data_IF_294837253459
#
_entry.id   IF_294837253459
#
_cell.length_a   1.000
_cell.length_b   1.000
_cell.length_c   1.000
_cell.angle_alpha   90.00
_cell.angle_beta   90.00
_cell.angle_gamma   90.00
#
_symmetry.space_group_name_H-M   'P 1'
#
loop_
_entity.id
_entity.type
_entity.pdbx_description
1 polymer ?
#
# COMPACT_ATOMS: atom_id res chain seq x y z
N UNK A 1 9.98 2.46 -1.13
CA UNK A 1 11.57 3.05 -1.29
C UNK A 1 11.95 4.21 0.15
N UNK A 2 13.46 3.70 0.84
CA UNK A 2 13.87 4.48 1.98
C UNK A 2 15.06 4.77 2.25
N UNK A 3 15.97 5.61 2.35
CA UNK A 3 16.90 5.73 2.89
C UNK A 3 17.15 5.51 4.23
N UNK A 4 18.14 5.09 4.40
CA UNK A 4 18.55 4.29 5.83
C UNK A 4 19.44 4.27 6.53
N UNK A 5 19.62 4.52 7.74
CA UNK A 5 21.20 4.99 8.57
C UNK A 5 20.68 4.22 9.92
N UNK A 6 21.71 4.07 10.67
CA UNK A 6 21.36 3.22 12.07
C UNK A 6 20.56 3.80 12.73
N UNK A 7 20.07 5.61 12.47
CA UNK A 7 19.73 6.20 13.71
C UNK A 7 18.61 7.07 13.00
N UNK A 8 18.51 7.16 11.40
CA UNK A 8 17.90 8.16 10.93
C UNK A 8 16.80 7.20 9.50
N UNK A 9 16.15 7.85 9.31
CA UNK A 9 15.00 6.62 7.81
C UNK A 9 14.20 8.12 7.40
N UNK A 10 14.82 8.00 6.01
CA UNK A 10 14.40 9.29 5.09
C UNK A 10 12.90 8.45 4.40
N UNK A 11 12.00 8.96 4.44
CA UNK A 11 10.77 8.27 3.79
C UNK A 11 10.27 9.30 2.23
N UNK A 12 9.90 8.50 1.40
CA UNK A 12 9.55 9.60 0.38
C UNK A 12 7.55 9.34 0.19
N UNK A 13 6.98 10.87 0.72
CA UNK A 13 5.57 10.87 1.05
C UNK A 13 5.19 9.87 -0.12
N UNK A 14 5.50 9.77 -1.58
CA UNK A 14 5.06 9.69 -2.60
C UNK A 14 4.66 8.39 -2.91
N UNK A 15 5.39 7.16 -1.86
CA UNK A 15 4.77 5.96 -1.69
C UNK A 15 3.65 5.72 -0.65
N UNK A 16 3.23 7.02 -0.43
CA UNK A 16 2.52 6.86 0.39
C UNK A 16 0.57 7.90 0.22
N UNK A 17 0.88 7.80 -1.04
CA UNK A 17 -0.27 8.55 -2.29
C UNK A 17 -0.23 8.40 -3.50
N UNK A 18 -1.30 8.00 -4.49
CA UNK A 18 -1.98 7.59 -5.29
C UNK A 18 -0.92 8.02 -5.92
N UNK A 19 -0.39 7.11 -6.94
CA UNK A 19 0.54 7.60 -7.87
C UNK A 19 -0.68 8.61 -8.91
N UNK A 20 0.17 10.24 -9.32
CA UNK A 20 -0.03 10.88 -10.05
C UNK A 20 -0.76 12.04 -9.16
N UNK A 21 -0.80 11.82 -7.91
CA UNK A 21 -1.17 12.93 -7.06
C UNK A 21 -0.17 14.28 -6.90
N UNK A 22 -0.61 15.47 -7.63
CA UNK A 22 0.02 16.63 -7.57
C UNK A 22 0.12 17.07 -5.96
N UNK A 23 1.06 18.31 -5.60
CA UNK A 23 0.71 18.64 -4.28
C UNK A 23 -0.04 19.19 -4.05
N UNK A 24 -1.01 20.35 -5.04
CA UNK A 24 -2.31 20.76 -4.65
C UNK A 24 -3.24 19.88 -4.44
N UNK A 25 -3.27 18.81 -4.92
CA UNK A 25 -4.27 17.51 -5.02
C UNK A 25 -4.36 17.34 -3.71
N UNK A 26 -2.73 16.74 -3.13
CA UNK A 26 -2.64 16.33 -1.62
C UNK A 26 -3.36 17.50 -0.74
N UNK A 27 -2.84 18.65 -0.83
CA UNK A 27 -3.34 19.22 -0.05
C UNK A 27 -4.51 19.46 -0.05
N UNK A 28 -5.88 19.76 -1.10
CA UNK A 28 -7.19 19.99 -1.25
C UNK A 28 -7.79 19.00 -0.24
N UNK A 29 -7.44 17.45 -1.06
CA UNK A 29 -7.76 16.28 0.20
C UNK A 29 -7.68 16.24 1.68
N UNK A 30 -6.61 16.53 2.46
CA UNK A 30 -6.42 16.57 3.25
C UNK A 30 -6.56 17.92 4.19
N UNK A 31 -6.75 19.00 3.48
CA UNK A 31 -7.02 20.32 4.01
C UNK A 31 -8.34 20.94 3.89
N UNK A 32 -8.99 20.28 2.67
CA UNK A 32 -10.05 20.89 2.27
C UNK A 32 -9.98 22.05 1.17
N UNK A 33 -8.98 22.06 0.30
CA UNK A 33 -8.59 23.04 -0.61
C UNK A 33 -8.53 24.57 -0.18
N UNK A 34 -8.22 25.55 -1.00
CA UNK A 34 -7.74 27.04 -0.50
C UNK A 34 -8.34 27.85 -0.77
N UNK A 35 -9.25 28.82 0.08
CA UNK A 35 -9.76 30.14 -0.78
C UNK A 35 -9.31 31.07 -0.18
N UNK A 36 -8.35 31.89 -0.82
CA UNK A 36 -8.35 33.24 -0.85
C UNK A 36 -9.01 34.38 -2.08
N UNK A 37 -9.92 35.70 -1.34
CA UNK A 37 -10.54 36.02 -2.19
C UNK A 37 -9.19 37.37 -2.71
N UNK A 38 -8.56 37.64 -1.59
CA UNK A 38 -7.46 38.00 -1.88
C UNK A 38 -6.18 37.88 -2.58
N UNK A 39 -5.95 37.49 -3.57
CA UNK A 39 -4.64 37.12 -4.16
C UNK A 39 -3.06 37.47 -3.68
N UNK A 40 -3.13 38.89 -3.24
CA UNK A 40 -2.25 39.73 -3.26
C UNK A 40 -2.04 39.57 -2.18
N UNK A 41 -3.21 39.95 -1.20
CA UNK A 41 -2.66 40.46 0.53
C UNK A 41 -3.26 38.92 1.38
N UNK A 42 -3.05 37.95 0.73
CA UNK A 42 -3.23 36.57 1.51
C UNK A 42 -2.30 36.42 1.65
N UNK A 43 -2.63 36.17 3.82
CA UNK A 43 -1.61 35.95 4.73
C UNK A 43 -1.38 34.57 5.16
N UNK A 44 -2.63 33.79 4.58
CA UNK A 44 -2.97 32.19 5.03
C UNK A 44 -1.83 31.75 4.74
N UNK A 45 -1.34 30.68 5.31
CA UNK A 45 0.32 30.24 5.30
C UNK A 45 -0.41 29.03 4.03
N UNK A 46 -1.04 28.79 3.40
CA UNK A 46 -1.27 28.23 2.12
C UNK A 46 -1.28 28.35 1.30
N UNK A 47 -1.43 30.08 0.68
CA UNK A 47 -1.19 30.45 -0.66
C UNK A 47 0.40 29.73 -1.22
N UNK A 48 0.48 30.04 -2.80
CA UNK A 48 1.37 30.17 -3.22
C UNK A 48 2.68 31.00 -2.99
N UNK A 49 3.86 30.41 -2.50
CA UNK A 49 4.89 31.23 -2.10
C UNK A 49 5.35 31.69 -3.65
N UNK A 50 6.59 32.55 -3.46
CA UNK A 50 7.29 33.24 -4.91
C UNK A 50 8.58 33.32 -4.11
N UNK A 51 9.54 32.50 -4.83
CA UNK A 51 11.33 32.49 -4.87
C UNK A 51 11.94 32.76 -5.72
N UNK A 52 13.27 33.97 -5.89
CA UNK A 52 14.02 34.15 -6.60
C UNK A 52 15.00 33.08 -7.15
N UNK A 53 14.82 32.06 -7.26
CA UNK A 53 15.94 30.88 -7.34
C UNK A 53 16.91 30.74 -8.13
N UNK A 54 16.72 31.28 -9.21
CA UNK A 54 18.40 31.63 -10.47
C UNK A 54 19.00 33.05 -9.79
N UNK A 55 18.64 33.78 -8.97
CA UNK A 55 19.35 35.21 -8.50
C UNK A 55 19.90 34.51 -7.23
N UNK A 56 19.66 33.40 -6.39
CA UNK A 56 20.05 32.79 -5.17
C UNK A 56 21.52 32.53 -6.02
N UNK A 57 22.65 32.52 -6.44
CA UNK A 57 23.95 32.12 -7.12
C UNK A 57 25.00 31.89 -5.50
N UNK A 58 25.03 32.13 -4.99
CA UNK A 58 25.70 32.08 -3.64
C UNK A 58 25.05 32.64 -2.23
N UNK A 59 25.80 31.90 -1.06
CA UNK A 59 25.10 32.27 0.10
C UNK A 59 24.73 33.79 0.43
N UNK A 60 25.61 34.55 0.19
CA UNK A 60 26.09 35.80 0.81
C UNK A 60 24.85 36.83 0.06
N UNK A 61 23.91 36.05 -1.14
CA UNK A 61 23.13 37.07 -1.61
C UNK A 61 21.77 36.57 -0.40
N UNK A 62 21.84 35.59 -0.10
CA UNK A 62 20.87 35.89 1.25
C UNK A 62 20.64 36.71 1.96
N UNK A 63 22.14 37.39 2.64
CA UNK A 63 22.29 38.68 3.64
C UNK A 63 21.87 40.30 2.52
N UNK A 64 21.10 40.16 0.93
CA UNK A 64 21.07 41.02 0.53
C UNK A 64 19.54 41.68 1.71
N UNK A 65 19.59 43.13 1.71
CA UNK A 65 18.44 43.51 2.39
C UNK A 65 17.23 44.34 1.59
N UNK A 66 17.04 44.37 0.28
CA UNK A 66 16.22 45.38 -0.37
C UNK A 66 15.85 43.86 -1.26
N UNK A 67 14.49 43.99 -1.66
CA UNK A 67 14.00 43.12 -2.63
C UNK A 67 14.36 42.88 -3.86
N UNK A 68 14.72 41.90 -4.37
CA UNK A 68 15.35 41.63 -5.45
C UNK A 68 14.47 42.27 -6.93
N UNK A 69 15.19 42.86 -7.71
CA UNK A 69 14.20 43.07 -8.63
C UNK A 69 13.19 42.30 -9.34
N UNK A 70 12.06 42.83 -10.42
CA UNK A 70 11.07 41.87 -11.27
C UNK A 70 11.59 40.61 -11.27
N UNK A 71 12.88 41.61 -12.38
CA UNK A 71 13.35 40.49 -13.47
C UNK A 71 14.20 39.05 -12.66
N UNK A 72 14.74 39.08 -11.19
CA UNK A 72 15.23 37.62 -10.83
C UNK A 72 14.46 36.65 -11.00
N UNK A 73 12.61 37.15 -10.58
CA UNK A 73 11.85 36.04 -10.51
C UNK A 73 11.83 35.48 -11.56
N UNK A 74 12.03 35.98 -12.94
CA UNK A 74 12.04 35.06 -14.17
C UNK A 74 12.38 33.51 -13.68
N UNK A 75 12.01 32.61 -14.44
CA UNK A 75 12.29 31.35 -14.89
C UNK A 75 12.77 30.91 -16.23
N UNK A 76 14.12 31.06 -16.47
CA UNK A 76 14.50 30.43 -17.87
C UNK A 76 14.45 29.38 -17.96
N UNK A 77 14.68 28.44 -16.93
CA UNK A 77 14.29 26.89 -17.02
C UNK A 77 12.69 26.72 -17.49
N UNK A 78 11.92 27.41 -17.52
CA UNK A 78 10.12 27.85 -18.10
C UNK A 78 10.14 28.73 -19.18
N UNK A 79 11.37 29.45 -19.41
CA UNK A 79 11.02 30.79 -20.21
C UNK A 79 10.00 31.49 -20.19
N UNK A 80 9.76 31.58 -18.49
CA UNK A 80 8.43 32.71 -18.12
C UNK A 80 8.76 33.55 -16.78
N UNK A 81 8.29 34.84 -17.01
CA UNK A 81 8.55 35.90 -16.32
C UNK A 81 7.46 36.56 -15.42
N UNK A 82 7.62 36.90 -14.31
CA UNK A 82 6.78 36.87 -12.78
C UNK A 82 5.98 38.03 -13.02
N UNK A 83 4.70 37.63 -13.26
CA UNK A 83 3.13 38.32 -13.37
C UNK A 83 3.36 39.82 -12.55
N UNK A 84 2.87 40.76 -12.73
CA UNK A 84 3.18 42.00 -12.10
C UNK A 84 1.89 41.70 -10.57
N UNK A 85 1.05 40.72 -10.62
CA UNK A 85 0.59 41.07 -9.37
C UNK A 85 1.12 40.25 -8.38
N UNK A 86 1.80 39.06 -8.96
CA UNK A 86 3.00 38.34 -8.03
C UNK A 86 4.03 38.94 -7.46
N UNK A 87 4.32 39.82 -8.25
CA UNK A 87 5.42 40.73 -8.04
C UNK A 87 5.03 41.96 -6.57
N UNK A 88 3.80 42.33 -7.14
CA UNK A 88 3.08 43.26 -5.60
C UNK A 88 3.22 42.60 -4.70
N UNK A 89 2.73 41.19 -4.99
CA UNK A 89 2.32 40.06 -3.40
C UNK A 89 4.24 40.14 -2.61
N UNK A 90 5.20 39.76 -3.49
CA UNK A 90 6.41 39.78 -2.89
C UNK A 90 6.45 41.07 -2.16
N UNK A 91 6.10 42.47 -3.04
CA UNK A 91 6.10 43.71 -1.90
C UNK A 91 4.82 43.51 -0.78
N UNK A 92 4.37 43.32 -0.39
CA UNK A 92 3.78 42.96 0.23
C UNK A 92 3.84 42.06 1.13
N UNK A 93 4.17 40.86 0.93
CA UNK A 93 4.79 39.83 2.30
C UNK A 93 6.10 40.69 2.88
N UNK A 94 7.03 41.51 2.26
CA UNK A 94 8.53 41.69 2.52
C UNK A 94 7.88 42.59 3.41
N UNK A 95 7.00 43.63 3.26
CA UNK A 95 6.56 44.97 4.07
C UNK A 95 5.73 43.75 5.45
N UNK A 96 4.53 43.15 5.20
CA UNK A 96 3.65 43.02 6.37
C UNK A 96 4.54 41.91 7.12
N UNK A 97 5.35 40.92 6.81
CA UNK A 97 6.38 40.41 7.79
C UNK A 97 7.42 41.00 7.83
N UNK A 98 8.00 42.33 8.07
CA UNK A 98 8.80 43.26 8.16
C UNK A 98 9.88 42.62 7.94
N UNK A 99 10.44 41.84 6.54
CA UNK A 99 11.53 41.19 5.77
C UNK A 99 12.85 42.23 6.07
N UNK A 100 13.92 41.48 6.56
CA UNK A 100 15.10 42.74 6.73
C UNK A 100 16.19 41.74 5.96
N UNK A 101 15.83 40.81 5.46
CA UNK A 101 16.52 40.29 4.22
C UNK A 101 15.87 39.06 3.19
N UNK A 102 16.64 38.96 2.08
CA UNK A 102 16.33 37.65 1.23
C UNK A 102 16.03 36.36 1.72
N UNK A 103 17.28 36.08 3.13
CA UNK A 103 17.00 35.17 3.84
C UNK A 103 15.41 34.91 4.55
N UNK A 104 15.08 36.28 4.83
CA UNK A 104 13.58 36.23 5.58
C UNK A 104 12.50 35.74 4.53
N UNK A 105 12.69 36.11 3.37
CA UNK A 105 11.78 35.88 2.20
C UNK A 105 11.79 34.41 1.91
N UNK A 106 13.30 33.64 2.10
CA UNK A 106 13.49 32.28 1.83
C UNK A 106 12.79 31.57 3.15
N UNK A 107 12.84 32.24 4.23
CA UNK A 107 12.16 31.23 5.35
C UNK A 107 10.54 31.34 5.11
N UNK A 108 10.02 32.27 4.83
CA UNK A 108 8.94 32.50 4.86
C UNK A 108 7.83 31.56 3.79
N UNK A 109 9.05 31.83 2.82
CA UNK A 109 8.29 30.58 1.42
C UNK A 109 8.51 29.34 1.63
N UNK A 110 9.66 28.54 2.49
CA UNK A 110 9.70 27.28 2.86
C UNK A 110 8.98 27.11 3.75
N UNK A 111 8.52 27.95 5.17
CA UNK A 111 7.34 27.99 6.06
C UNK A 111 5.96 27.84 5.19
N UNK A 112 5.75 28.40 3.78
CA UNK A 112 4.49 28.07 3.45
C UNK A 112 4.02 26.38 2.56
N UNK A 113 5.48 26.25 2.14
CA UNK A 113 5.22 24.91 1.75
C UNK A 113 5.67 23.86 2.55
N UNK A 114 6.39 23.44 3.82
CA UNK A 114 6.34 22.59 4.90
C UNK A 114 5.87 22.76 6.30
N UNK A 115 4.63 24.21 6.78
CA UNK A 115 3.74 23.53 7.53
C UNK A 115 2.77 23.35 7.14
N UNK A 116 1.82 23.68 5.91
CA UNK A 116 0.83 22.88 5.15
C UNK A 116 1.12 21.35 5.27
N UNK A 117 2.21 20.75 4.82
CA UNK A 117 3.04 19.24 4.43
C UNK A 117 2.88 19.04 5.30
N UNK A 118 3.18 19.76 6.64
CA UNK A 118 3.00 18.86 8.50
C UNK A 118 1.75 18.42 8.43
N UNK A 119 0.53 19.51 8.58
CA UNK A 119 -0.38 19.50 8.70
C UNK A 119 -1.13 18.46 7.75
N UNK A 120 -1.12 18.37 6.24
CA UNK A 120 -1.61 17.00 5.86
C UNK A 120 -1.27 15.63 6.01
N UNK A 121 -0.45 15.49 6.51
CA UNK A 121 0.20 14.17 6.68
C UNK A 121 -0.50 14.13 7.71
N UNK A 122 0.07 14.97 9.17
CA UNK A 122 -0.89 14.69 10.60
C UNK A 122 -2.44 13.62 9.95
N UNK A 123 -3.22 14.81 9.27
CA UNK A 123 -4.23 14.51 9.01
C UNK A 123 -4.59 12.61 7.95
N UNK A 124 -3.35 12.97 7.56
CA UNK A 124 -3.46 11.42 6.72
C UNK A 124 -3.39 10.21 7.41
N UNK A 125 -2.49 10.94 8.61
CA UNK A 125 -1.88 9.60 9.71
C UNK A 125 -2.97 9.34 10.36
N UNK A 126 -3.71 10.37 10.62
CA UNK A 126 -5.21 10.05 11.64
C UNK A 126 -6.26 9.02 10.60
N UNK A 127 -6.34 8.87 9.57
CA UNK A 127 -6.85 7.68 8.45
C UNK A 127 -6.53 6.50 8.97
N UNK A 128 -5.21 6.34 9.44
CA UNK A 128 -4.46 4.70 9.50
C UNK A 128 -4.27 4.51 11.13
N UNK A 129 -4.46 5.28 11.69
CA UNK A 129 -5.11 5.36 13.52
C UNK A 129 -5.79 4.72 13.55
N UNK A 130 -7.22 4.94 13.29
CA UNK A 130 -8.67 4.10 13.19
C UNK A 130 -8.40 2.76 13.02
N UNK A 131 -7.31 2.48 12.29
CA UNK A 131 -7.12 0.77 12.23
C UNK A 131 -5.95 0.28 13.38
N UNK A 132 -5.69 1.45 13.82
CA UNK A 132 -3.69 0.68 15.21
C UNK A 132 -2.95 0.87 14.35
N UNK A 133 -2.91 1.44 12.95
CA UNK A 133 -1.55 1.43 12.46
C UNK A 133 -0.84 2.82 12.46
N UNK A 134 0.31 2.97 12.48
CA UNK A 134 1.06 4.07 12.42
C UNK A 134 1.87 4.36 11.05
N UNK A 135 0.78 5.21 10.03
CA UNK A 135 1.41 5.28 8.52
C UNK A 135 2.62 5.27 8.34
N UNK A 136 3.80 5.23 8.91
CA UNK A 136 5.57 5.40 8.35
C UNK A 136 5.94 4.39 9.21
N UNK A 137 5.46 3.70 10.15
CA UNK A 137 6.24 2.41 11.52
C UNK A 137 5.68 1.02 10.94
N UNK A 138 4.24 1.47 10.23
CA UNK A 138 3.80 -0.22 9.85
C UNK A 138 3.99 -0.22 8.48
N UNK A 139 3.69 0.90 7.44
CA UNK A 139 3.98 0.88 6.12
C UNK A 139 5.09 1.19 5.63
N UNK A 140 5.34 0.32 4.89
CA UNK A 140 6.53 1.48 3.20
C UNK A 140 6.15 2.16 2.45
N UNK A 141 4.63 2.08 2.32
CA UNK A 141 3.65 2.39 1.03
C UNK A 141 2.48 2.61 1.59
N UNK A 142 1.13 3.35 0.99
CA UNK A 142 0.43 2.98 0.53
C UNK A 142 -0.54 1.69 0.62
N UNK A 143 0.02 0.89 -0.48
CA UNK A 143 -0.72 -0.32 -0.85
C UNK A 143 -0.13 -1.41 0.66
N UNK A 144 0.96 -1.34 1.21
CA UNK A 144 1.11 -1.76 2.25
C UNK A 144 0.52 -1.42 3.41
N UNK A 145 -0.11 -0.80 3.61
CA UNK A 145 -1.15 0.00 4.86
C UNK A 145 -2.16 -0.91 4.13
N UNK A 146 -2.97 -0.59 3.20
CA UNK A 146 -4.23 -1.26 2.85
C UNK A 146 -4.31 -2.32 2.97
N UNK A 147 -3.14 -3.37 2.38
CA UNK A 147 -2.76 -4.69 2.95
C UNK A 147 -2.85 -5.16 3.97
N UNK A 148 -2.51 -4.15 5.06
CA UNK A 148 -2.87 -4.69 6.73
C UNK A 148 -4.56 -4.44 7.29
N UNK A 149 -4.88 -3.31 6.77
CA UNK A 149 -6.08 -3.16 6.72
C UNK A 149 -7.14 -3.98 6.06
N UNK A 150 -6.74 -4.18 5.15
CA UNK A 150 -7.39 -5.41 4.36
C UNK A 150 -7.69 -7.08 5.26
N UNK A 151 -6.33 -7.23 5.87
CA UNK A 151 -5.81 -8.28 6.65
C UNK A 151 -6.80 -8.25 8.44
N UNK A 152 -6.41 -7.16 8.97
CA UNK A 152 -7.79 -6.99 9.99
C UNK A 152 -8.67 -7.25 9.58
N UNK A 153 -9.37 -6.44 8.76
CA UNK A 153 -10.65 -6.93 8.29
C UNK A 153 -11.51 -7.87 7.51
N UNK A 154 -10.98 -8.90 7.00
CA UNK A 154 -11.17 -10.15 6.66
C UNK A 154 -11.08 -11.19 7.65
N UNK A 155 -9.54 -11.12 8.45
CA UNK A 155 -8.91 -12.01 9.56
C UNK A 155 -9.85 -11.97 10.50
N UNK A 156 -10.56 -11.37 11.15
CA UNK A 156 -11.00 -11.02 12.34
C UNK A 156 -12.60 -11.52 11.83
N UNK A 157 -13.12 -11.73 10.86
CA UNK A 157 -14.13 -12.61 10.60
C UNK A 157 -13.97 -13.90 10.36
N UNK A 158 -12.52 -14.77 10.10
CA UNK A 158 -12.20 -15.97 9.45
C UNK A 158 -12.74 -16.88 10.31
N UNK A 159 -13.70 -17.56 10.63
CA UNK A 159 -14.07 -19.03 11.25
C UNK A 159 -12.91 -19.87 10.66
N UNK A 160 -11.96 -20.26 12.32
CA UNK A 160 -10.89 -20.88 11.03
C UNK A 160 -11.76 -22.60 11.80
N UNK A 161 -11.49 -23.23 11.27
CA UNK A 161 -11.65 -24.31 11.21
C UNK A 161 -11.29 -25.37 11.86
N UNK A 162 -12.18 -26.02 12.81
CA UNK A 162 -11.56 -27.48 13.97
C UNK A 162 -10.91 -27.97 13.41
N UNK A 163 -9.72 -28.26 13.63
CA UNK A 163 -8.85 -29.76 13.61
C UNK A 163 -8.37 -30.70 14.26
N UNK A 164 -9.73 -30.71 14.77
CA UNK A 164 -9.78 -32.34 15.88
C UNK A 164 -9.98 -33.09 14.60
N UNK A 165 -8.74 -34.34 15.17
CA UNK A 165 -9.01 -35.00 14.52
C UNK A 165 -10.31 -36.07 14.31
N UNK A 166 -10.58 -37.12 13.11
CA UNK A 166 -11.58 -37.75 12.75
C UNK A 166 -11.18 -39.05 13.41
N UNK A 167 -12.09 -40.06 13.55
CA UNK A 167 -11.98 -41.06 14.32
C UNK A 167 -11.10 -42.13 12.71
N UNK A 168 -9.91 -42.84 13.57
CA UNK A 168 -9.37 -43.61 12.45
C UNK A 168 -10.21 -44.37 11.23
N UNK A 169 -10.14 -45.01 10.42
CA UNK A 169 -10.46 -46.23 9.36
C UNK A 169 -9.56 -46.18 8.17
N UNK A 170 -9.91 -47.21 7.47
CA UNK A 170 -8.73 -47.64 6.33
C UNK A 170 -9.83 -47.41 4.64
N UNK A 171 -9.24 -46.60 4.09
CA UNK A 171 -9.66 -46.03 2.55
C UNK A 171 -10.56 -47.13 2.15
N UNK A 172 -11.95 -46.39 1.30
CA UNK A 172 -12.51 -47.71 1.25
C UNK A 172 -11.99 -48.53 -0.36
N UNK A 173 -11.21 -49.57 -0.53
CA UNK A 173 -11.04 -50.30 -1.79
C UNK A 173 -12.08 -50.24 -2.36
N UNK A 174 -13.44 -50.24 -2.43
CA UNK A 174 -14.20 -50.09 -3.70
C UNK A 174 -14.18 -48.48 -4.53
N UNK A 175 -13.45 -47.75 -3.56
CA UNK A 175 -13.73 -46.31 -4.56
C UNK A 175 -12.31 -46.45 -5.94
N UNK A 176 -11.24 -47.40 -5.67
CA UNK A 176 -10.26 -47.58 -6.61
C UNK A 176 -10.32 -47.59 -8.06
N UNK A 177 -11.83 -48.50 -7.76
CA UNK A 177 -12.18 -48.55 -9.86
C UNK A 177 -12.85 -47.81 -10.08
N UNK A 178 -13.40 -46.37 -9.54
CA UNK A 178 -13.69 -45.56 -10.40
C UNK A 178 -12.80 -44.52 -10.31
N UNK A 179 -11.50 -44.16 -9.44
CA UNK A 179 -10.64 -43.89 -9.91
C UNK A 179 -9.47 -44.39 -11.64
N UNK A 180 -9.82 -45.46 -11.31
CA UNK A 180 -8.79 -46.36 -12.63
C UNK A 180 -9.62 -45.86 -14.10
N UNK A 181 -10.96 -46.35 -13.69
CA UNK A 181 -11.64 -45.70 -14.75
C UNK A 181 -12.02 -44.04 -15.40
N UNK A 182 -12.03 -43.05 -14.77
CA UNK A 182 -11.78 -41.99 -14.39
C UNK A 182 -10.40 -41.56 -15.32
N UNK A 183 -9.22 -42.25 -15.45
CA UNK A 183 -8.20 -41.91 -15.92
C UNK A 183 -7.92 -42.18 -16.85
N UNK A 184 -8.62 -43.95 -17.16
CA UNK A 184 -8.59 -44.74 -18.56
C UNK A 184 -8.92 -43.58 -19.37
N UNK A 185 -9.89 -43.22 -18.97
CA UNK A 185 -11.01 -42.68 -19.87
C UNK A 185 -10.44 -41.16 -20.22
N UNK A 186 -9.44 -40.39 -19.72
CA UNK A 186 -9.07 -39.31 -19.69
C UNK A 186 -7.45 -39.28 -20.03
N UNK A 187 -7.24 -40.71 -20.19
CA UNK A 187 -5.82 -41.43 -21.15
C UNK A 187 -4.36 -41.08 -20.56
N UNK A 188 -4.53 -40.65 -18.38
CA UNK A 188 -3.46 -40.70 -17.57
C UNK A 188 -3.30 -42.20 -16.93
N UNK A 189 -1.81 -41.95 -16.63
CA UNK A 189 -1.27 -42.79 -16.18
C UNK A 189 -2.39 -43.17 -13.98
N UNK A 190 -2.30 -44.73 -14.06
CA UNK A 190 -2.56 -45.07 -13.17
C UNK A 190 -1.77 -45.47 -12.09
N UNK A 191 -1.56 -45.50 -11.12
CA UNK A 191 -0.39 -45.93 -10.10
C UNK A 191 -0.75 -45.90 -8.68
N UNK A 192 -1.51 -44.94 -8.40
CA UNK A 192 -2.40 -44.89 -6.74
C UNK A 192 -2.23 -46.17 -6.08
N UNK A 193 -2.03 -46.06 -4.71
CA UNK A 193 -2.03 -47.59 -4.02
C UNK A 193 -2.79 -47.17 -2.76
N UNK A 194 -3.83 -48.24 -2.36
CA UNK A 194 -4.52 -48.11 -0.68
C UNK A 194 -3.52 -47.90 0.38
N UNK A 195 -2.04 -48.28 0.39
CA UNK A 195 -0.98 -48.29 1.31
C UNK A 195 -0.66 -46.36 1.71
N UNK A 196 -0.63 -46.47 0.59
CA UNK A 196 -0.44 -44.93 0.00
C UNK A 196 -1.83 -43.85 0.63
N UNK A 197 -2.99 -44.68 0.18
CA UNK A 197 -4.29 -43.14 0.59
C UNK A 197 -4.45 -43.79 2.44
N UNK A 198 -4.10 -45.24 2.65
CA UNK A 198 -4.26 -44.74 4.15
C UNK A 198 -2.97 -43.82 5.00
N UNK A 199 -1.86 -43.93 4.13
CA UNK A 199 -0.88 -43.07 5.32
C UNK A 199 -1.32 -42.00 4.87
N UNK A 200 -1.90 -41.12 3.69
CA UNK A 200 -2.46 -39.85 3.83
C UNK A 200 -3.07 -39.65 4.73
N UNK A 201 -4.26 -40.53 4.75
CA UNK A 201 -5.46 -40.11 5.82
C UNK A 201 -4.99 -40.29 7.26
N UNK A 202 -4.19 -41.11 7.59
CA UNK A 202 -3.35 -40.52 8.96
C UNK A 202 -2.46 -38.98 8.88
N UNK A 203 -1.40 -38.98 7.85
CA UNK A 203 -1.07 -37.64 7.84
C UNK A 203 -1.96 -36.66 8.22
N UNK A 204 -3.04 -36.87 7.04
CA UNK A 204 -4.24 -35.71 7.24
C UNK A 204 -4.96 -35.64 8.42
N UNK A 205 -5.09 -36.12 9.38
CA UNK A 205 -5.59 -36.83 11.05
C UNK A 205 -7.30 -36.87 10.26
N UNK A 206 -7.54 -37.59 9.08
CA UNK A 206 -8.57 -38.15 8.47
C UNK A 206 -9.62 -36.93 8.33
N UNK A 207 -8.47 -35.36 8.45
CA UNK A 207 -9.70 -34.18 7.55
C UNK A 207 -9.24 -33.81 6.12
N UNK A 208 -10.40 -33.50 5.88
CA UNK A 208 -10.22 -33.14 4.44
C UNK A 208 -8.93 -31.90 3.95
N UNK A 209 -8.27 -32.39 3.23
CA UNK A 209 -7.02 -31.76 3.03
C UNK A 209 -7.17 -29.96 2.81
N UNK A 210 -8.26 -29.69 2.39
CA UNK A 210 -9.01 -28.38 1.60
C UNK A 210 -9.55 -27.97 2.77
N UNK A 211 -10.66 -28.15 3.30
CA UNK A 211 -11.80 -27.40 4.36
C UNK A 211 -11.66 -28.25 5.98
N UNK A 212 -10.95 -28.81 5.88
CA UNK A 212 -10.41 -29.33 7.06
C UNK A 212 -11.58 -30.17 8.16
N UNK A 213 -12.92 -30.28 6.85
CA UNK A 213 -14.23 -31.36 7.82
C UNK A 213 -13.53 -32.66 7.75
N UNK A 214 -14.03 -33.28 9.20
CA UNK A 214 -13.89 -34.68 9.34
C UNK A 214 -14.37 -35.50 8.51
N UNK A 215 -13.83 -36.53 7.81
CA UNK A 215 -13.45 -37.30 6.62
C UNK A 215 -14.59 -38.61 7.72
N UNK A 216 -15.03 -39.58 6.88
CA UNK A 216 -15.36 -40.84 6.92
C UNK A 216 -15.13 -41.62 5.69
N UNK A 217 -15.46 -42.85 6.24
CA UNK A 217 -15.31 -44.06 4.66
C UNK A 217 -16.26 -43.55 3.71
N UNK A 218 -17.33 -42.94 3.52
CA UNK A 218 -18.52 -42.52 2.94
C UNK A 218 -18.15 -40.73 2.46
N UNK A 219 -17.42 -40.39 2.81
CA UNK A 219 -17.02 -38.52 2.62
C UNK A 219 -15.71 -38.88 2.14
N UNK A 220 -14.94 -39.72 2.26
CA UNK A 220 -13.35 -39.14 1.65
C UNK A 220 -13.30 -39.56 0.28
N UNK A 221 -12.30 -38.67 -0.40
CA UNK A 221 -12.08 -38.97 -2.09
C UNK A 221 -10.55 -38.60 -2.23
N UNK A 222 -9.83 -39.70 -3.09
CA UNK A 222 -8.53 -39.36 -3.41
C UNK A 222 -8.67 -38.25 -4.70
N UNK A 223 -8.37 -37.28 -4.59
CA UNK A 223 -8.38 -35.47 -5.42
C UNK A 223 -6.92 -35.33 -5.72
N UNK A 224 -6.94 -35.47 -7.11
CA UNK A 224 -5.73 -34.91 -7.93
C UNK A 224 -5.06 -33.95 -7.21
N UNK A 225 -3.91 -33.54 -6.74
CA UNK A 225 -3.07 -32.47 -6.77
C UNK A 225 -2.56 -31.51 -8.08
N UNK A 226 -2.31 -32.12 -9.17
CA UNK A 226 -2.01 -31.78 -10.27
C UNK A 226 -3.26 -32.70 -11.43
N UNK A 227 -4.12 -31.88 -12.27
CA UNK A 227 -5.42 -32.49 -12.86
C UNK A 227 -4.83 -32.50 -14.61
N UNK A 228 -3.76 -32.91 -14.50
CA UNK A 228 -2.98 -32.61 -15.73
C UNK A 228 -2.20 -34.46 -15.57
N UNK A 229 -1.93 -34.64 -14.57
CA UNK A 229 -1.64 -36.21 -14.32
C UNK A 229 -2.68 -36.72 -13.72
N UNK A 230 -2.48 -38.33 -13.91
CA UNK A 230 -3.34 -39.03 -13.07
C UNK A 230 -3.39 -39.54 -11.71
N UNK A 231 -3.95 -40.54 -11.19
CA UNK A 231 -3.84 -40.54 -9.68
C UNK A 231 -2.51 -41.68 -9.46
N UNK A 232 -1.10 -41.10 -9.48
CA UNK A 232 -0.09 -41.92 -8.58
C UNK A 232 -0.02 -41.40 -7.52
N UNK A 233 0.80 -42.28 -6.70
CA UNK A 233 1.47 -41.84 -5.50
C UNK A 233 2.36 -40.58 -5.23
N UNK A 234 1.94 -39.45 -4.27
CA UNK A 234 2.27 -38.19 -4.39
C UNK A 234 1.86 -37.23 -5.53
N UNK A 235 0.84 -37.41 -5.77
CA UNK A 235 -0.01 -36.58 -6.77
C UNK A 235 -1.41 -36.34 -6.21
N UNK A 236 -1.42 -36.89 -4.83
CA UNK A 236 -2.88 -37.42 -4.31
C UNK A 236 -2.78 -36.37 -2.96
N UNK A 237 -4.50 -35.37 -2.71
CA UNK A 237 -4.51 -35.13 -1.49
C UNK A 237 -6.07 -35.75 -0.97
N UNK A 238 -6.31 -36.18 0.03
CA UNK A 238 -7.25 -36.62 0.53
C UNK A 238 -7.96 -35.68 0.79
N UNK A 239 -9.38 -35.41 0.42
CA UNK A 239 -10.07 -34.29 0.00
C UNK A 239 -11.71 -35.32 0.64
N UNK A 240 -12.69 -34.40 0.91
CA UNK A 240 -13.94 -34.61 0.74
C UNK A 240 -14.67 -34.31 -0.38
N UNK A 241 -15.73 -35.46 -0.69
CA UNK A 241 -16.23 -35.28 -1.85
C UNK A 241 -17.32 -34.11 -2.38
N UNK A 242 -17.13 -33.13 -1.51
CA UNK A 242 -17.98 -31.60 -1.85
C UNK A 242 -16.40 -30.88 -2.29
N UNK A 243 -15.42 -31.20 -1.95
CA UNK A 243 -14.29 -29.95 -2.29
C UNK A 243 -13.73 -30.92 -3.62
N UNK A 244 -13.51 -32.17 -3.84
CA UNK A 244 -13.06 -32.99 -5.13
C UNK A 244 -14.18 -32.58 -6.04
N UNK A 245 -15.53 -32.01 -6.04
CA UNK A 245 -16.21 -31.19 -7.04
C UNK A 245 -16.36 -30.29 -7.67
N UNK A 246 -16.00 -29.52 -6.63
CA UNK A 246 -15.10 -28.62 -7.24
C UNK A 246 -13.65 -27.99 -7.43
N UNK A 247 -12.58 -29.10 -7.69
CA UNK A 247 -11.79 -28.74 -7.98
C UNK A 247 -11.51 -29.24 -9.86
#
# INVERSE_FOLDING_TARGET
MSIATSDMKMLDISNYVPAGTSYDKYFTTYLGGFKCDDKIKCVSGLGKGIFPYEYITAFNVLNQTTIPPKSAFDSKLRGTSITKDDYERVKFVWEYYEMKSIKDLLIWYNNLDVVPFIKAIKAQRELFKRFDLDMFADGVSLPGLSEKVMYQTCFNNLQYQDKKPANPYQFPAKRMGGYKNQDAKAKRKFGMTLEHLNTLLQKQKYLCGLCYCQLTADTASADRINNNLGHIDGNILISCMKCNSRS
#
